data_IF_806278125612
#
_entry.id   IF_806278125612
#
_cell.length_a   1.000
_cell.length_b   1.000
_cell.length_c   1.000
_cell.angle_alpha   90.00
_cell.angle_beta   90.00
_cell.angle_gamma   90.00
#
_symmetry.space_group_name_H-M   'P 1'
#
loop_
_entity.id
_entity.type
_entity.pdbx_description
1 polymer ?
#
# COMPACT_ATOMS: atom_id res chain seq x y z
N UNK A 1 -17.90 -7.48 -11.35
CA UNK A 1 -16.37 -6.85 -10.93
C UNK A 1 -15.99 -5.54 -11.04
N UNK A 2 -15.42 -5.24 -10.34
CA UNK A 2 -15.12 -3.51 -10.27
C UNK A 2 -14.36 -3.15 -10.95
N UNK A 3 -14.33 -1.78 -11.46
CA UNK A 3 -13.29 -1.03 -12.67
C UNK A 3 -12.34 -0.39 -11.26
N UNK A 4 -11.68 0.24 -11.86
CA UNK A 4 -10.93 1.92 -11.45
C UNK A 4 -11.68 2.63 -11.06
N UNK A 5 -12.75 3.24 -11.93
CA UNK A 5 -13.36 4.33 -11.52
C UNK A 5 -14.46 3.89 -10.21
N UNK A 6 -14.85 3.00 -9.91
CA UNK A 6 -16.09 2.42 -9.05
C UNK A 6 -15.35 2.46 -7.86
N UNK A 7 -14.10 1.71 -8.03
CA UNK A 7 -13.54 1.19 -6.62
C UNK A 7 -13.12 2.52 -5.35
N UNK A 8 -13.71 1.89 -4.20
CA UNK A 8 -13.85 2.83 -3.20
C UNK A 8 -12.71 2.70 -2.38
N UNK A 9 -11.66 3.63 -2.46
CA UNK A 9 -10.12 3.56 -1.65
C UNK A 9 -10.17 4.18 -0.25
N UNK A 10 -11.39 4.55 0.05
CA UNK A 10 -11.69 5.65 1.10
C UNK A 10 -11.42 4.79 2.08
N UNK A 11 -10.38 5.19 3.34
CA UNK A 11 -10.46 4.45 4.78
C UNK A 11 -9.71 2.87 4.52
N UNK A 12 -9.61 2.67 3.70
CA UNK A 12 -8.44 1.18 3.48
C UNK A 12 -6.93 1.79 3.91
N UNK A 13 -6.76 3.02 3.82
CA UNK A 13 -5.28 3.41 3.96
C UNK A 13 -5.49 4.51 4.82
N UNK A 14 -4.49 4.66 6.37
CA UNK A 14 -3.73 3.74 6.94
C UNK A 14 -4.51 2.69 7.87
N UNK A 15 -5.70 3.32 7.99
CA UNK A 15 -6.40 1.91 8.79
C UNK A 15 -6.67 0.84 8.95
N UNK A 16 -7.16 0.21 7.80
CA UNK A 16 -6.89 -1.43 7.34
C UNK A 16 -5.67 -2.38 7.49
N UNK A 17 -4.78 -1.80 7.26
CA UNK A 17 -3.54 -1.55 6.87
C UNK A 17 -2.99 -1.74 8.58
N UNK A 18 -2.91 -1.20 9.03
CA UNK A 18 -2.40 -0.52 10.63
C UNK A 18 -2.93 -2.09 11.32
N UNK A 19 -4.25 -2.10 11.42
CA UNK A 19 -4.63 -2.86 11.68
C UNK A 19 -4.65 -4.50 11.20
N UNK A 20 -4.52 -4.26 10.27
CA UNK A 20 -3.74 -5.66 9.64
C UNK A 20 -2.41 -6.12 10.13
N UNK A 21 -1.41 -5.00 9.94
CA UNK A 21 -0.16 -5.16 10.86
C UNK A 21 -0.19 -5.73 12.44
N UNK A 22 -0.90 -4.96 13.02
CA UNK A 22 -0.64 -5.11 14.75
C UNK A 22 -1.58 -6.58 14.65
N UNK A 23 -2.53 -7.17 14.40
CA UNK A 23 -3.35 -8.04 14.62
C UNK A 23 -2.93 -9.41 14.09
N UNK A 24 -2.51 -9.11 12.70
CA UNK A 24 -2.58 -10.54 11.75
C UNK A 24 -0.56 -10.78 11.84
N UNK A 25 -0.08 -9.64 11.39
CA UNK A 25 1.34 -10.18 11.35
C UNK A 25 2.11 -10.15 13.56
N UNK A 26 1.79 -9.19 13.87
CA UNK A 26 2.50 -8.95 14.93
C UNK A 26 1.83 -9.92 16.10
N UNK A 27 0.77 -10.20 15.86
CA UNK A 27 -0.23 -10.87 16.82
C UNK A 27 -0.52 -12.21 16.64
N UNK A 28 0.24 -13.04 16.01
CA UNK A 28 -0.70 -14.43 15.82
C UNK A 28 -0.97 -14.49 16.98
N UNK A 29 -2.43 -15.43 17.21
CA UNK A 29 -2.92 -16.20 18.15
C UNK A 29 -1.99 -17.74 18.71
N UNK A 30 -2.00 -17.78 19.60
CA UNK A 30 -1.66 -19.19 20.38
C UNK A 30 -1.59 -19.76 19.10
N UNK A 31 -0.32 -20.51 19.28
CA UNK A 31 -0.59 -21.71 17.83
C UNK A 31 -1.08 -22.74 18.17
N UNK A 32 -2.27 -23.24 17.37
CA UNK A 32 -2.69 -24.45 17.60
C UNK A 32 -1.84 -25.18 16.46
N UNK A 33 -1.16 -26.60 17.09
CA UNK A 33 -0.14 -26.75 16.56
C UNK A 33 -0.74 -27.55 14.81
N UNK A 34 -2.70 -28.41 15.11
CA UNK A 34 -3.63 -28.48 14.25
C UNK A 34 -3.41 -27.32 12.95
N UNK A 35 -3.16 -26.20 13.04
CA UNK A 35 -3.15 -25.63 11.86
C UNK A 35 -2.73 -25.63 10.65
N UNK A 36 -1.52 -26.29 10.60
CA UNK A 36 -0.52 -26.22 10.02
C UNK A 36 -1.25 -27.54 8.89
N UNK A 37 -1.73 -28.74 8.83
CA UNK A 37 -2.75 -29.20 7.87
C UNK A 37 -3.39 -28.10 6.66
N UNK A 38 -4.60 -27.63 7.69
CA UNK A 38 -5.31 -26.80 6.69
C UNK A 38 -4.40 -25.64 5.47
N UNK A 39 -2.92 -25.21 6.24
CA UNK A 39 -2.70 -24.65 5.09
C UNK A 39 -2.07 -25.43 4.02
N UNK A 40 -1.47 -26.38 4.63
CA UNK A 40 -0.88 -27.13 3.50
C UNK A 40 -1.88 -27.79 2.23
N UNK A 41 -2.96 -27.73 2.95
CA UNK A 41 -3.98 -28.34 2.25
C UNK A 41 -4.48 -26.70 0.79
N UNK A 42 -4.72 -25.65 1.38
CA UNK A 42 -4.53 -24.58 0.84
C UNK A 42 -3.93 -24.49 -0.13
N UNK A 43 -2.08 -24.60 0.50
CA UNK A 43 -1.19 -24.82 -0.52
C UNK A 43 -1.22 -25.94 -1.50
N UNK A 44 -1.71 -26.93 -1.37
CA UNK A 44 -1.91 -27.95 -1.93
C UNK A 44 -3.15 -27.35 -3.22
N UNK A 45 -4.43 -27.03 -2.94
CA UNK A 45 -5.48 -26.46 -3.85
C UNK A 45 -4.67 -25.46 -4.53
N UNK A 46 -4.34 -24.30 -4.22
CA UNK A 46 -3.16 -23.43 -5.38
C UNK A 46 -2.34 -24.10 -5.76
N UNK A 47 -1.68 -25.43 -6.21
CA UNK A 47 -0.77 -25.58 -6.79
C UNK A 47 0.71 -24.70 -6.58
N UNK A 48 0.86 -24.22 -5.38
CA UNK A 48 1.75 -23.21 -5.29
C UNK A 48 3.49 -24.25 -4.87
N UNK A 49 4.09 -24.25 -5.76
CA UNK A 49 5.25 -25.00 -6.32
C UNK A 49 5.86 -25.68 -5.01
N UNK A 50 6.90 -24.43 -4.22
CA UNK A 50 7.90 -23.80 -3.32
C UNK A 50 7.19 -24.67 -2.39
N UNK A 51 7.87 -25.45 -1.34
CA UNK A 51 7.34 -25.14 0.46
C UNK A 51 8.25 -24.00 0.84
N UNK A 52 7.11 -22.87 0.30
CA UNK A 52 7.56 -21.59 0.88
C UNK A 52 6.96 -21.70 2.39
N UNK A 53 7.81 -21.32 3.09
CA UNK A 53 7.19 -21.12 4.73
C UNK A 53 6.95 -19.87 5.09
N UNK A 54 7.12 -18.76 3.84
CA UNK A 54 6.66 -17.13 3.84
C UNK A 54 4.98 -17.36 2.92
N UNK A 55 4.52 -18.20 2.10
CA UNK A 55 3.36 -18.32 1.54
C UNK A 55 2.37 -19.03 2.99
N UNK A 56 3.08 -19.68 3.96
CA UNK A 56 2.26 -20.48 5.16
C UNK A 56 2.31 -19.45 6.00
N UNK A 57 2.97 -18.39 5.97
CA UNK A 57 2.93 -17.39 7.04
C UNK A 57 1.74 -16.02 6.81
N UNK A 58 1.98 -16.04 5.35
CA UNK A 58 1.02 -14.93 4.83
C UNK A 58 -0.68 -15.60 4.92
N UNK A 59 -0.95 -16.57 4.62
CA UNK A 59 -1.90 -17.59 5.02
C UNK A 59 -2.57 -17.26 6.16
N UNK A 60 -1.31 -17.41 7.29
CA UNK A 60 -1.89 -17.43 8.54
C UNK A 60 -2.22 -16.07 8.49
N UNK A 61 -1.43 -14.97 8.46
CA UNK A 61 -1.71 -13.72 8.93
C UNK A 61 -3.24 -12.90 7.88
N UNK A 62 -3.54 -13.97 6.72
CA UNK A 62 -5.15 -13.24 6.38
C UNK A 62 -5.90 -14.50 7.17
N UNK A 63 -6.10 -15.46 7.20
CA UNK A 63 -6.65 -16.50 8.20
C UNK A 63 -6.84 -15.10 9.45
N UNK A 64 -5.99 -14.67 10.80
CA UNK A 64 -5.89 -14.04 11.69
C UNK A 64 -6.90 -12.77 11.08
N UNK A 65 -6.53 -12.22 10.05
CA UNK A 65 -7.34 -11.43 10.05
C UNK A 65 -9.27 -11.17 9.58
N UNK A 66 -9.21 -12.39 8.59
CA UNK A 66 -10.64 -12.34 8.69
C UNK A 66 -11.14 -13.03 9.74
N UNK A 67 -10.76 -13.96 10.80
CA UNK A 67 -11.39 -13.75 11.81
C UNK A 67 -11.38 -12.79 13.08
N UNK A 68 -10.73 -11.75 12.44
CA UNK A 68 -10.90 -10.18 13.39
C UNK A 68 -12.03 -9.45 12.78
N UNK A 69 -11.87 -9.71 11.80
CA UNK A 69 -13.64 -9.08 10.59
C UNK A 69 -14.49 -9.56 11.24
N UNK A 70 -14.99 -10.72 11.55
CA UNK A 70 -15.77 -11.79 12.20
C UNK A 70 -15.81 -11.11 13.49
N UNK A 71 -15.21 -11.00 14.15
CA UNK A 71 -15.33 -10.98 15.68
C UNK A 71 -15.72 -9.54 15.96
N UNK A 72 -15.33 -8.46 15.11
CA UNK A 72 -15.40 -6.77 15.01
C UNK A 72 -16.57 -6.51 13.78
N UNK A 73 -17.64 -7.36 14.00
CA UNK A 73 -18.98 -7.36 13.11
C UNK A 73 -19.87 -5.68 13.19
N UNK A 74 -18.75 -4.56 12.85
CA UNK A 74 -19.64 -3.58 12.55
C UNK A 74 -19.80 -2.89 11.36
N UNK A 75 -19.82 -1.60 11.22
CA UNK A 75 -20.03 -0.66 10.29
C UNK A 75 -19.00 -1.05 8.75
N UNK A 76 -17.67 -1.27 9.07
CA UNK A 76 -16.67 -1.49 8.36
C UNK A 76 -16.18 -2.97 8.08
N UNK A 77 -17.41 -3.48 8.05
CA UNK A 77 -16.64 -5.42 7.24
C UNK A 77 -16.77 -4.93 5.69
N UNK A 78 -17.03 -4.03 5.18
CA UNK A 78 -16.86 -3.76 3.15
C UNK A 78 -15.23 -3.79 3.45
N UNK A 79 -14.99 -2.55 4.13
CA UNK A 79 -13.89 -1.87 3.61
C UNK A 79 -12.86 -2.83 4.13
N UNK A 80 -12.59 -3.69 5.32
CA UNK A 80 -12.10 -4.37 5.81
C UNK A 80 -11.90 -6.10 4.63
N UNK A 81 -12.60 -6.30 4.25
CA UNK A 81 -13.16 -7.09 3.66
C UNK A 81 -12.40 -6.73 2.07
N UNK A 82 -12.17 -5.05 1.53
CA UNK A 82 -11.84 -5.02 0.56
C UNK A 82 -10.62 -5.14 0.80
N UNK A 83 -9.86 -4.68 1.44
CA UNK A 83 -8.40 -4.76 2.41
C UNK A 83 -7.97 -6.11 1.87
N UNK A 84 -8.35 -7.21 2.66
CA UNK A 84 -8.03 -8.76 2.34
C UNK A 84 -8.37 -9.60 0.90
N UNK A 85 -8.83 -8.76 0.40
CA UNK A 85 -8.79 -9.24 -0.85
C UNK A 85 -7.52 -8.43 -1.47
N UNK A 86 -7.25 -7.50 -1.41
CA UNK A 86 -5.70 -6.67 -1.97
C UNK A 86 -5.10 -7.91 -1.82
N UNK A 87 -4.54 -8.28 0.08
CA UNK A 87 -3.59 -8.70 0.71
C UNK A 87 -3.98 -10.14 0.14
N UNK A 88 -5.39 -11.21 -0.40
CA UNK A 88 -5.32 -11.76 -0.95
C UNK A 88 -4.55 -11.86 -2.64
N UNK A 89 -4.90 -11.13 -2.83
CA UNK A 89 -4.44 -10.43 -4.55
C UNK A 89 -2.34 -10.77 -4.67
N UNK A 90 -2.56 -9.93 -3.52
CA UNK A 90 -1.18 -9.40 -3.12
C UNK A 90 0.01 -11.21 -3.21
N UNK A 91 -0.63 -11.61 -2.03
CA UNK A 91 0.00 -13.21 -1.86
C UNK A 91 0.22 -14.05 -2.81
N UNK A 92 -0.77 -14.48 -3.37
CA UNK A 92 -0.80 -15.06 -5.05
C UNK A 92 0.28 -14.47 -5.90
N UNK A 93 0.54 -13.14 -6.42
CA UNK A 93 1.23 -11.93 -6.72
C UNK A 93 3.06 -12.48 -6.43
N UNK A 94 2.80 -12.36 -5.78
CA UNK A 94 4.24 -12.63 -4.79
C UNK A 94 4.78 -14.22 -4.28
N UNK A 95 3.85 -15.26 -4.31
CA UNK A 95 4.07 -16.88 -4.07
C UNK A 95 4.01 -17.47 -5.66
N UNK A 96 4.28 -16.57 -6.47
CA UNK A 96 4.55 -18.17 -7.73
C UNK A 96 3.44 -18.85 -8.18
N UNK A 97 1.58 -18.59 -7.48
CA UNK A 97 0.89 -19.37 -7.81
C UNK A 97 0.39 -19.14 -9.16
N UNK A 98 0.25 -20.23 -9.66
CA UNK A 98 -0.52 -20.21 -11.08
C UNK A 98 -1.89 -19.68 -11.34
N UNK A 99 -2.79 -19.82 -10.06
CA UNK A 99 -4.02 -19.24 -9.94
C UNK A 99 -3.05 -18.14 -8.89
N UNK A 100 -4.01 -16.66 -10.21
CA UNK A 100 -3.96 -15.64 -9.18
C UNK A 100 -4.73 -14.90 -8.95
N UNK A 101 -6.17 -16.05 -9.03
CA UNK A 101 -7.35 -15.71 -8.20
C UNK A 101 -7.75 -15.04 -7.10
N UNK A 102 -7.95 -13.99 -6.70
CA UNK A 102 -8.25 -13.31 -5.06
C UNK A 102 -9.40 -13.98 -4.94
N UNK A 103 -10.78 -14.41 -5.31
CA UNK A 103 -11.58 -15.31 -5.07
C UNK A 103 -11.75 -16.64 -4.85
N UNK A 104 -10.88 -17.03 -6.02
CA UNK A 104 -10.44 -18.39 -5.75
C UNK A 104 -9.86 -18.61 -4.49
N UNK A 105 -8.76 -17.90 -4.44
CA UNK A 105 -8.31 -17.72 -3.05
C UNK A 105 -9.01 -17.70 -1.84
N UNK A 106 -10.05 -17.03 -1.84
CA UNK A 106 -10.70 -16.89 -0.37
C UNK A 106 -11.21 -18.31 -0.36
N UNK A 107 -12.51 -18.45 -1.57
CA UNK A 107 -13.06 -19.57 -1.52
C UNK A 107 -12.48 -21.33 -0.90
N UNK A 108 -10.77 -21.11 -1.61
CA UNK A 108 -10.07 -22.10 -1.02
C UNK A 108 -9.82 -21.90 0.74
N UNK A 109 -9.72 -20.70 1.01
CA UNK A 109 -9.77 -20.38 2.65
C UNK A 109 -10.74 -21.10 3.48
N UNK A 110 -11.80 -20.51 2.85
CA UNK A 110 -13.21 -20.77 3.62
C UNK A 110 -13.38 -22.20 3.21
N UNK A 111 -13.05 -22.89 2.33
CA UNK A 111 -13.36 -23.99 2.12
C UNK A 111 -12.61 -25.34 3.14
N UNK A 112 -11.41 -25.03 3.78
CA UNK A 112 -11.04 -25.95 4.80
C UNK A 112 -11.42 -25.37 6.57
N UNK A 113 -12.71 -25.02 6.61
CA UNK A 113 -13.76 -24.47 7.51
C UNK A 113 -13.66 -25.66 8.41
N UNK A 114 -14.05 -26.76 8.42
CA UNK A 114 -14.21 -28.31 9.13
C UNK A 114 -12.77 -28.50 9.91
N UNK A 115 -11.75 -28.02 9.70
CA UNK A 115 -10.33 -28.89 9.88
C UNK A 115 -10.31 -27.79 11.22
N UNK A 116 -10.53 -26.66 11.95
CA UNK A 116 -10.10 -26.23 12.92
C UNK A 116 -11.26 -25.24 13.30
N UNK A 117 -11.35 -24.93 14.84
CA UNK A 117 -12.39 -23.66 15.45
C UNK A 117 -11.82 -22.49 15.29
N UNK A 118 -10.60 -22.48 14.64
CA UNK A 118 -9.62 -20.92 14.11
C UNK A 118 -10.41 -20.88 12.99
N UNK A 119 -10.27 -21.80 11.96
CA UNK A 119 -11.12 -22.16 10.48
C UNK A 119 -12.32 -21.60 10.59
N UNK A 120 -13.13 -21.90 11.34
CA UNK A 120 -14.58 -21.67 11.38
C UNK A 120 -14.98 -20.07 11.45
N UNK A 121 -14.14 -19.69 10.16
CA UNK A 121 -13.55 -17.94 9.68
C UNK A 121 -15.17 -17.92 9.24
N UNK A 122 -16.16 -17.41 9.61
CA UNK A 122 -16.99 -16.73 8.88
C UNK A 122 -17.20 -16.46 7.31
N UNK A 123 -18.11 -16.34 6.38
CA UNK A 123 -18.59 -15.98 5.09
C UNK A 123 -18.39 -14.96 5.45
N UNK A 124 -18.35 -13.74 6.30
CA UNK A 124 -19.02 -12.82 6.46
C UNK A 124 -17.81 -11.45 5.54
N UNK A 125 -16.70 -11.97 4.57
CA UNK A 125 -16.46 -11.00 3.38
C UNK A 125 -17.16 -11.99 1.95
N UNK A 126 -17.74 -12.90 1.56
CA UNK A 126 -18.29 -13.68 0.77
C UNK A 126 -18.92 -12.60 0.05
N UNK A 127 -19.75 -12.02 -0.14
CA UNK A 127 -20.31 -10.72 -0.55
C UNK A 127 -19.03 -9.80 -1.01
N UNK A 128 -18.21 -9.13 -0.79
CA UNK A 128 -17.27 -7.99 -0.67
C UNK A 128 -15.77 -8.88 -1.83
N UNK A 129 -15.60 -9.97 -1.58
CA UNK A 129 -14.30 -10.80 -2.07
C UNK A 129 -14.97 -11.22 -3.48
N UNK A 130 -14.05 -10.19 -4.42
CA UNK A 130 -14.40 -10.84 -5.94
C UNK A 130 -12.58 -10.79 -6.81
N UNK A 131 -12.89 -10.80 -7.63
CA UNK A 131 -11.00 -11.10 -8.30
C UNK A 131 -10.77 -9.40 -8.85
N UNK A 132 -9.31 -9.09 -7.61
CA UNK A 132 -9.29 -7.65 -8.15
C UNK A 132 -8.57 -7.37 -9.14
N UNK A 133 -9.14 -6.28 -10.01
CA UNK A 133 -8.36 -6.06 -11.54
C UNK A 133 -7.64 -5.50 -10.86
N UNK A 134 -6.31 -5.80 -12.20
CA UNK A 134 -4.98 -5.45 -11.86
C UNK A 134 -4.70 -4.24 -11.75
N UNK A 135 -5.37 -3.27 -12.52
CA UNK A 135 -5.51 -1.76 -12.15
C UNK A 135 -5.42 -1.25 -10.78
N UNK A 136 -6.27 -1.60 -10.72
CA UNK A 136 -7.40 -1.67 -8.68
C UNK A 136 -5.73 -1.99 -7.89
N UNK A 137 -5.44 -3.39 -8.09
CA UNK A 137 -4.15 -3.84 -7.89
C UNK A 137 -3.09 -3.09 -7.21
N UNK A 138 -2.60 -2.80 -8.65
CA UNK A 138 -1.44 -1.74 -8.97
C UNK A 138 -1.11 -0.43 -7.64
N UNK A 139 -2.75 0.13 -8.09
CA UNK A 139 -2.98 1.84 -7.30
C UNK A 139 -2.80 1.10 -5.68
N UNK A 140 -3.62 0.12 -5.11
CA UNK A 140 -3.51 -0.46 -3.60
C UNK A 140 -2.11 -0.81 -3.52
N UNK A 141 -1.30 -1.57 -4.59
CA UNK A 141 -0.08 -2.12 -3.76
C UNK A 141 0.71 -0.30 -3.32
N UNK A 142 1.13 0.52 -4.58
CA UNK A 142 1.64 1.71 -4.42
C UNK A 142 0.98 2.55 -3.18
N UNK A 143 -0.07 2.34 -3.15
CA UNK A 143 -0.68 2.88 -1.65
C UNK A 143 0.12 1.92 -0.36
N UNK A 144 -0.40 1.33 -0.14
CA UNK A 144 0.28 0.23 1.16
C UNK A 144 1.67 0.86 0.45
N UNK A 145 2.74 0.69 -0.02
CA UNK A 145 4.03 0.82 0.19
C UNK A 145 3.94 2.19 0.98
N UNK A 146 3.68 3.26 0.35
CA UNK A 146 3.48 4.88 0.78
C UNK A 146 3.02 4.98 2.15
N UNK A 147 2.35 4.56 2.49
CA UNK A 147 1.63 4.12 3.89
C UNK A 147 2.48 3.77 4.88
N UNK A 148 3.24 2.35 4.12
CA UNK A 148 4.43 1.57 4.77
C UNK A 148 5.18 2.39 5.07
N UNK A 149 6.16 3.73 4.30
CA UNK A 149 6.85 4.39 4.44
C UNK A 149 6.59 5.06 6.21
N UNK A 150 5.62 5.65 5.96
CA UNK A 150 5.42 6.95 6.85
C UNK A 150 4.64 5.86 8.07
N UNK A 151 4.67 4.99 7.49
CA UNK A 151 4.23 4.31 9.44
C UNK A 151 5.50 4.51 9.93
N UNK A 152 6.50 3.84 9.78
CA UNK A 152 8.23 3.63 10.03
C UNK A 152 8.45 4.90 11.39
N UNK A 153 8.95 4.44 12.49
CA UNK A 153 9.13 5.76 13.21
C UNK A 153 10.19 6.24 12.55
N UNK A 154 10.50 7.67 12.96
CA UNK A 154 11.59 8.53 12.39
C UNK A 154 12.02 8.95 10.78
N UNK A 155 11.17 8.09 9.78
CA UNK A 155 11.26 8.38 8.70
C UNK A 155 9.96 9.44 8.24
N UNK A 156 10.34 10.65 8.23
CA UNK A 156 9.86 11.69 8.00
C UNK A 156 9.80 11.57 6.57
N UNK A 157 8.65 11.60 5.82
CA UNK A 157 8.29 11.05 3.98
C UNK A 157 9.17 12.36 3.59
N UNK A 158 8.86 13.56 3.55
CA UNK A 158 9.81 14.90 3.13
C UNK A 158 11.34 13.97 2.56
N UNK A 159 12.07 13.74 3.35
CA UNK A 159 13.62 13.29 3.45
C UNK A 159 13.84 11.93 2.45
N UNK A 160 12.86 11.34 2.36
CA UNK A 160 12.79 9.67 1.51
C UNK A 160 12.79 10.17 -0.04
N UNK A 161 13.59 10.62 -0.85
CA UNK A 161 13.59 10.12 -2.83
C UNK A 161 12.01 9.38 -2.93
N UNK A 162 12.65 8.22 -2.37
CA UNK A 162 11.76 6.97 -2.46
C UNK A 162 10.17 7.29 -2.51
N UNK A 163 10.21 8.17 -1.37
CA UNK A 163 8.77 8.22 -0.92
C UNK A 163 7.69 9.28 -1.67
N UNK A 164 8.72 10.05 -2.55
CA UNK A 164 8.37 11.19 -3.56
C UNK A 164 8.31 10.19 -4.94
N UNK A 165 9.05 9.53 -5.01
CA UNK A 165 9.31 8.83 -6.76
C UNK A 165 7.40 8.35 -6.30
N UNK A 166 6.89 7.59 -5.63
CA UNK A 166 5.91 6.69 -5.22
C UNK A 166 4.57 7.36 -5.49
N UNK A 167 4.47 8.38 -4.79
CA UNK A 167 3.76 9.58 -4.79
C UNK A 167 3.52 9.74 -6.16
N UNK A 168 4.91 10.55 -6.83
CA UNK A 168 4.71 10.97 -7.70
C UNK A 168 3.78 9.74 -8.99
N UNK A 169 4.27 8.75 -9.11
CA UNK A 169 3.64 7.39 -9.93
C UNK A 169 2.65 7.66 -9.39
N UNK A 170 2.44 7.33 -7.96
CA UNK A 170 0.46 7.49 -7.92
C UNK A 170 -0.08 9.06 -8.54
N UNK A 171 0.30 9.94 -8.29
CA UNK A 171 -0.19 11.11 -9.11
C UNK A 171 -0.49 10.74 -10.66
N UNK A 172 0.42 10.36 -10.77
CA UNK A 172 0.17 10.21 -12.59
C UNK A 172 -1.10 9.39 -12.62
N UNK A 173 -1.21 8.78 -12.44
CA UNK A 173 -2.79 7.83 -12.08
C UNK A 173 -3.78 8.66 -11.79
N UNK A 174 -3.68 9.45 -10.49
CA UNK A 174 -4.69 10.00 -10.36
C UNK A 174 -4.92 10.92 -11.45
N UNK A 175 -4.10 11.80 -11.74
CA UNK A 175 -4.53 12.82 -13.16
C UNK A 175 -5.31 12.72 -14.01
N UNK A 176 -5.15 11.16 -14.16
CA UNK A 176 -5.66 10.67 -15.83
C UNK A 176 -6.94 9.62 -15.33
N UNK A 177 -7.32 9.31 -13.71
CA UNK A 177 -8.48 8.51 -13.37
C UNK A 177 -9.22 9.69 -13.12
N UNK A 178 -10.36 9.31 -13.39
CA UNK A 178 -11.76 9.39 -13.01
C UNK A 178 -12.55 9.56 -12.06
N UNK A 179 -11.58 8.79 -10.94
CA UNK A 179 -12.09 8.19 -9.04
C UNK A 179 -11.72 9.20 -8.37
N UNK A 180 -12.76 9.94 -8.30
CA UNK A 180 -12.76 10.93 -7.34
C UNK A 180 -12.52 10.24 -5.75
N UNK A 181 -12.46 9.11 -5.19
CA UNK A 181 -12.14 8.68 -3.81
C UNK A 181 -10.66 8.31 -4.21
N UNK A 182 -10.27 7.83 -4.95
CA UNK A 182 -8.50 7.60 -5.29
C UNK A 182 -8.04 9.36 -5.28
N UNK A 183 -8.74 10.19 -5.69
CA UNK A 183 -8.22 11.80 -5.95
C UNK A 183 -7.92 12.18 -4.49
N UNK A 184 -9.16 12.18 -3.46
CA UNK A 184 -9.41 12.16 -2.09
C UNK A 184 -8.17 11.84 -1.46
N UNK A 185 -7.89 10.73 -1.40
CA UNK A 185 -7.15 9.53 -0.62
C UNK A 185 -5.51 10.28 -1.06
N UNK A 186 -5.02 10.31 -2.12
CA UNK A 186 -3.74 10.89 -3.03
C UNK A 186 -3.59 12.57 -2.38
N UNK A 187 -4.85 12.85 -2.29
CA UNK A 187 -4.90 14.86 -2.34
C UNK A 187 -4.64 14.71 -0.32
N UNK A 188 -5.01 13.93 0.11
CA UNK A 188 -4.81 13.86 1.70
C UNK A 188 -3.69 13.49 2.31
N UNK A 189 -3.33 11.70 1.54
CA UNK A 189 -1.48 11.77 1.75
C UNK A 189 -0.68 13.07 1.73
N UNK A 190 -0.85 13.37 0.02
CA UNK A 190 0.40 14.81 0.33
C UNK A 190 0.03 16.00 1.20
N UNK A 191 -1.23 16.14 1.57
CA UNK A 191 -1.41 17.37 2.50
C UNK A 191 -1.12 16.48 4.17
N UNK A 192 -1.06 15.58 4.68
CA UNK A 192 -1.14 15.33 5.61
C UNK A 192 0.59 15.17 5.88
N UNK A 193 1.50 14.40 4.65
CA UNK A 193 2.90 13.90 4.82
C UNK A 193 3.47 14.45 4.25
N UNK A 194 3.17 15.30 3.41
CA UNK A 194 4.57 16.10 2.27
C UNK A 194 3.95 17.89 1.94
N UNK A 195 3.64 18.13 3.54
CA UNK A 195 3.27 19.64 3.47
C UNK A 195 4.40 19.96 3.67
N UNK A 196 5.92 19.52 3.45
CA UNK A 196 7.03 19.95 3.72
C UNK A 196 8.09 19.88 2.58
N UNK A 197 7.40 19.02 1.58
CA UNK A 197 8.05 18.40 -0.06
C UNK A 197 8.04 19.61 -0.58
N UNK A 198 9.18 20.30 -1.23
CA UNK A 198 9.14 21.52 -1.88
C UNK A 198 9.12 21.13 -3.36
N UNK A 199 7.79 21.11 -3.56
CA UNK A 199 7.86 20.76 -5.50
C UNK A 199 8.40 21.67 -5.79
N UNK A 200 8.54 23.18 -5.08
CA UNK A 200 9.70 24.12 -5.35
C UNK A 200 10.96 24.47 -5.53
N UNK A 201 11.34 23.40 -4.43
CA UNK A 201 13.06 23.02 -4.47
C UNK A 201 13.46 22.41 -5.29
N UNK A 202 12.51 21.20 -5.84
CA UNK A 202 13.21 19.70 -6.52
C UNK A 202 12.93 20.73 -8.33
N UNK A 203 11.81 21.45 -8.75
CA UNK A 203 11.68 22.01 -9.85
C UNK A 203 12.49 23.39 -9.91
N UNK A 204 13.08 23.90 -8.76
CA UNK A 204 14.04 25.15 -8.43
C UNK A 204 15.21 24.50 -9.01
N UNK A 205 15.74 23.46 -8.45
CA UNK A 205 17.21 22.69 -8.19
C UNK A 205 17.36 21.95 -9.85
N UNK A 206 16.73 21.59 -10.20
CA UNK A 206 16.09 21.29 -11.26
C UNK A 206 16.62 22.17 -12.58
N UNK A 207 15.56 23.11 -12.79
CA UNK A 207 15.76 24.54 -13.49
C UNK A 207 17.05 25.15 -12.96
N UNK A 208 17.50 25.62 -11.97
CA UNK A 208 18.87 25.89 -11.72
C UNK A 208 19.79 25.22 -12.34
N UNK A 209 20.15 23.55 -12.30
CA UNK A 209 21.19 22.65 -13.26
C UNK A 209 20.80 23.43 -15.07
N UNK A 210 20.11 23.01 -14.96
CA UNK A 210 19.52 23.87 -16.53
C UNK A 210 19.87 24.87 -16.69
N UNK A 211 19.68 25.99 -16.05
CA UNK A 211 20.63 27.04 -15.94
C UNK A 211 21.46 27.37 -16.10
N UNK A 212 22.63 26.46 -15.09
CA UNK A 212 23.95 26.80 -14.85
C UNK A 212 24.70 26.01 -15.64
N UNK A 213 23.93 25.26 -16.30
CA UNK A 213 24.89 24.49 -17.53
C UNK A 213 24.18 24.88 -19.07
N UNK A 214 23.26 25.91 -19.32
CA UNK A 214 23.44 26.59 -20.32
C UNK A 214 24.17 28.05 -19.96
N UNK A 215 24.36 28.57 -18.73
CA UNK A 215 25.00 30.14 -18.54
C UNK A 215 26.37 29.46 -18.15
N UNK A 216 26.68 28.13 -18.09
CA UNK A 216 28.59 28.02 -18.52
C UNK A 216 28.66 28.17 -20.20
N UNK A 217 27.80 28.26 -20.84
CA UNK A 217 28.04 28.56 -22.41
C UNK A 217 27.78 29.70 -22.66
N UNK A 218 27.31 30.32 -21.62
CA UNK A 218 26.65 32.05 -21.75
C UNK A 218 26.82 33.11 -20.76
N UNK A 219 28.25 33.76 -20.47
CA UNK A 219 28.30 34.79 -19.60
C UNK A 219 28.33 34.41 -18.40
N UNK A 220 28.99 34.44 -17.05
CA UNK A 220 29.30 34.77 -15.50
C UNK A 220 28.56 35.51 -15.14
N UNK A 221 27.80 36.77 -15.66
CA UNK A 221 26.64 37.51 -15.16
C UNK A 221 25.93 36.54 -14.05
N UNK A 222 25.05 35.58 -15.40
CA UNK A 222 23.93 35.01 -14.66
C UNK A 222 24.00 34.30 -13.87
N UNK A 223 25.11 33.80 -13.74
CA UNK A 223 25.37 32.82 -12.12
C UNK A 223 25.83 33.81 -11.00
N UNK A 224 25.88 34.86 -10.98
CA UNK A 224 25.99 35.98 -9.52
C UNK A 224 24.32 35.93 -9.20
N UNK A 225 23.86 36.14 -10.57
CA UNK A 225 22.07 36.45 -9.76
C UNK A 225 21.73 35.38 -9.23
N UNK A 226 21.51 34.62 -9.82
CA UNK A 226 20.97 33.32 -9.62
C UNK A 226 21.82 33.08 -7.75
N UNK A 227 23.07 32.66 -7.51
CA UNK A 227 23.17 32.72 -6.26
C UNK A 227 22.59 33.85 -5.39
N UNK A 228 22.92 34.81 -5.96
CA UNK A 228 21.85 36.13 -5.05
C UNK A 228 20.62 35.89 -4.64
N UNK A 229 19.59 35.70 -5.44
CA UNK A 229 18.38 34.81 -5.25
C UNK A 229 18.37 33.76 -4.56
N UNK A 230 19.18 33.38 -4.42
CA UNK A 230 19.38 31.63 -3.55
C UNK A 230 19.76 32.31 -2.22
N UNK A 231 20.29 33.20 -1.80
CA UNK A 231 20.75 33.99 -0.83
C UNK A 231 19.47 34.40 -0.14
N UNK A 232 19.29 35.47 -0.78
CA UNK A 232 17.87 36.09 -0.16
C UNK A 232 16.51 34.95 -0.11
N UNK A 233 16.41 33.92 -0.78
CA UNK A 233 15.07 33.13 -0.32
C UNK A 233 15.43 32.20 0.97
N UNK A 234 16.86 31.81 0.97
CA UNK A 234 17.31 30.54 1.82
C UNK A 234 17.45 31.37 3.44
N UNK A 235 16.29 31.50 4.05
CA UNK A 235 16.03 31.70 5.78
C UNK A 235 17.57 31.58 6.10
N UNK A 236 18.70 31.77 5.96
CA UNK A 236 19.46 31.56 6.67
C UNK A 236 18.62 32.35 8.14
N UNK A 237 18.54 31.68 9.26
CA UNK A 237 18.26 32.19 10.69
C UNK A 237 19.25 32.75 11.33
N UNK A 238 18.73 34.38 11.84
CA UNK A 238 19.57 35.11 11.90
C UNK A 238 20.20 34.85 12.98
N UNK A 239 22.02 34.26 12.95
CA UNK A 239 23.07 34.15 13.82
C UNK A 239 23.56 36.13 13.51
N UNK A 240 23.07 36.82 14.65
CA UNK A 240 23.40 37.81 14.99
C UNK A 240 23.66 37.28 16.65
#
# INVERSE_FOLDING_TARGET
MSTLEDFNFKELFPTCMNVYDELAKNKPRPYDSNLNEPYKNIRKKLNVETQDGKFISHCKELINYLYYIKDKQNSDVKKRCNYLNYMLKHVLKTSKCNDKNSKTFYDKIIGEREISYIMNSSNVCECFIQDLDNNIFSVLLELNGLYEIISKPGLKSYKNKYCYDMYKEISGIYDNSNNECLRRVVKNFKKENMAYFPESINELNFTLHIIMKESHKKNNALIYMIFFLHYLYTSYGSFL
#
